data_IF_062869236958
#
_entry.id   IF_062869236958
#
_cell.length_a   1.000
_cell.length_b   1.000
_cell.length_c   1.000
_cell.angle_alpha   90.00
_cell.angle_beta   90.00
_cell.angle_gamma   90.00
#
_symmetry.space_group_name_H-M   'P 1'
#
loop_
_entity.id
_entity.type
_entity.pdbx_description
1 polymer ?
#
# COMPACT_ATOMS: atom_id res chain seq x y z
N UNK A 1 -10.23 2.69 -13.53
CA UNK A 1 -9.50 3.25 -12.26
C UNK A 1 -9.30 5.09 -12.93
N UNK A 2 -8.19 4.95 -13.67
CA UNK A 2 -7.56 6.41 -14.03
C UNK A 2 -8.85 7.54 -14.66
N UNK A 3 -9.48 7.20 -15.20
CA UNK A 3 -10.94 7.63 -16.13
C UNK A 3 -11.59 8.01 -15.06
N UNK A 4 -12.28 7.78 -14.22
CA UNK A 4 -13.23 7.83 -13.23
C UNK A 4 -12.53 8.74 -11.57
N UNK A 5 -11.00 8.62 -11.66
CA UNK A 5 -10.42 9.62 -11.03
C UNK A 5 -10.39 10.78 -11.62
N UNK A 6 -10.49 11.29 -13.14
CA UNK A 6 -10.78 12.42 -13.75
C UNK A 6 -11.69 13.12 -14.38
N UNK A 7 -12.83 12.30 -13.69
CA UNK A 7 -14.04 13.15 -13.66
C UNK A 7 -14.74 13.52 -12.14
N UNK A 8 -13.48 13.44 -11.67
CA UNK A 8 -14.48 14.09 -9.95
C UNK A 8 -13.41 15.46 -9.37
N UNK A 9 -14.16 16.25 -8.89
CA UNK A 9 -13.62 17.43 -8.57
C UNK A 9 -12.44 17.57 -7.71
N UNK A 10 -12.79 16.25 -6.55
CA UNK A 10 -11.58 16.42 -5.48
C UNK A 10 -10.81 14.58 -5.88
N UNK A 11 -9.74 14.79 -5.88
CA UNK A 11 -8.50 13.73 -5.90
C UNK A 11 -7.92 13.21 -4.80
N UNK A 12 -8.12 11.70 -4.72
CA UNK A 12 -7.68 11.24 -3.34
C UNK A 12 -6.39 10.31 -3.57
N UNK A 13 -4.93 10.50 -3.44
CA UNK A 13 -4.02 9.29 -3.37
C UNK A 13 -3.74 8.76 -2.36
N UNK A 14 -3.10 7.22 -2.51
CA UNK A 14 -2.77 7.17 -1.23
C UNK A 14 -1.86 5.66 -1.64
N UNK A 15 -0.70 5.39 -1.02
CA UNK A 15 -0.32 4.10 -1.09
C UNK A 15 0.21 3.25 -0.20
N UNK A 16 0.09 1.93 -0.47
CA UNK A 16 -0.30 0.63 0.45
C UNK A 16 1.57 0.94 0.98
N UNK A 17 1.59 1.18 2.55
CA UNK A 17 3.07 0.70 3.16
C UNK A 17 3.12 -1.00 3.24
N UNK A 18 4.34 -1.04 1.91
CA UNK A 18 4.69 -2.33 2.22
C UNK A 18 3.51 -3.46 1.25
N UNK A 19 2.53 -3.44 0.92
CA UNK A 19 1.75 -4.22 0.27
C UNK A 19 1.59 -5.54 0.64
N UNK A 20 2.81 -5.85 -0.25
CA UNK A 20 3.05 -7.13 -0.83
C UNK A 20 3.52 -7.68 0.47
N UNK A 21 4.59 -7.61 1.07
CA UNK A 21 4.92 -8.11 2.18
C UNK A 21 3.94 -8.55 3.53
N UNK A 22 2.34 -8.24 3.63
CA UNK A 22 1.61 -8.47 3.61
C UNK A 22 1.28 -9.75 3.88
N UNK A 23 1.53 -10.36 2.58
CA UNK A 23 0.92 -11.40 1.94
C UNK A 23 1.72 -12.50 2.38
N UNK A 24 1.26 -13.47 3.05
CA UNK A 24 2.33 -14.83 3.21
C UNK A 24 2.29 -15.54 1.38
N UNK A 25 4.39 -16.20 1.59
CA UNK A 25 4.78 -16.75 0.62
C UNK A 25 3.90 -18.44 1.20
N UNK A 26 3.28 -19.28 -0.39
CA UNK A 26 3.42 -20.56 0.94
C UNK A 26 4.75 -21.11 0.79
N UNK A 27 4.64 -22.35 1.75
CA UNK A 27 6.38 -22.67 2.22
C UNK A 27 6.45 -23.29 1.26
N UNK A 28 5.68 -24.03 0.29
CA UNK A 28 6.50 -24.73 -1.29
C UNK A 28 6.90 -23.89 -2.09
N UNK A 29 6.48 -22.74 -2.58
CA UNK A 29 6.62 -21.48 -3.27
C UNK A 29 7.77 -20.65 -3.27
N UNK A 30 8.38 -21.00 -1.64
CA UNK A 30 9.50 -19.76 -1.14
C UNK A 30 10.87 -19.91 -2.06
N UNK A 31 11.13 -21.62 -2.42
CA UNK A 31 12.25 -21.68 -3.01
C UNK A 31 12.71 -21.16 -4.43
N UNK A 32 11.35 -20.52 -5.07
CA UNK A 32 11.60 -20.43 -6.63
C UNK A 32 12.26 -18.37 -6.04
N UNK A 33 11.89 -18.00 -4.60
CA UNK A 33 12.24 -16.23 -4.22
C UNK A 33 13.72 -16.06 -3.96
N UNK A 34 14.73 -17.53 -4.05
CA UNK A 34 15.21 -17.47 -3.72
C UNK A 34 16.72 -16.18 -4.50
N UNK A 35 17.88 -15.60 -3.65
CA UNK A 35 18.88 -14.84 -3.84
C UNK A 35 19.99 -14.53 -3.04
N UNK A 36 20.87 -14.33 -3.98
CA UNK A 36 22.50 -14.30 -3.05
C UNK A 36 22.61 -13.22 -2.72
N UNK A 37 23.36 -13.31 -1.53
CA UNK A 37 24.33 -11.67 -0.87
C UNK A 37 24.94 -11.97 0.05
N UNK A 38 25.89 -11.15 0.01
CA UNK A 38 26.67 -11.23 0.80
C UNK A 38 26.78 -11.26 2.18
N UNK A 39 27.67 -12.28 3.12
CA UNK A 39 27.23 -12.14 4.33
C UNK A 39 27.74 -10.58 5.02
N UNK A 40 27.49 -10.39 5.97
CA UNK A 40 27.41 -9.10 6.90
C UNK A 40 27.80 -9.55 8.26
N UNK A 41 29.14 -9.10 8.60
CA UNK A 41 29.47 -9.47 9.98
C UNK A 41 29.84 -7.87 10.78
N UNK A 42 29.46 -8.12 11.96
CA UNK A 42 29.81 -6.72 12.61
C UNK A 42 31.36 -6.98 13.33
N UNK A 43 31.96 -6.08 13.01
CA UNK A 43 33.73 -6.17 13.55
C UNK A 43 33.69 -5.82 14.91
N UNK A 44 34.44 -6.06 15.54
CA UNK A 44 34.94 -6.43 17.02
C UNK A 44 34.60 -4.70 17.37
N UNK A 45 34.75 -3.68 16.42
CA UNK A 45 34.90 -2.05 16.87
C UNK A 45 33.14 -1.84 16.24
N UNK A 46 32.45 -2.67 15.81
CA UNK A 46 30.88 -2.44 16.20
C UNK A 46 30.52 -2.12 14.59
N UNK A 47 31.28 -1.74 13.66
CA UNK A 47 31.19 -1.57 11.86
C UNK A 47 30.33 -2.56 11.43
N UNK A 48 29.69 -2.77 10.73
CA UNK A 48 28.85 -3.50 9.77
C UNK A 48 30.62 -3.72 8.22
N UNK A 49 30.71 -4.81 7.92
CA UNK A 49 31.77 -5.30 6.66
C UNK A 49 30.94 -6.34 6.46
N UNK A 50 31.54 -6.03 4.92
CA UNK A 50 30.94 -7.65 3.71
C UNK A 50 31.99 -8.92 3.61
N UNK A 51 32.04 -9.68 4.01
CA UNK A 51 32.65 -10.45 4.17
C UNK A 51 32.35 -11.48 2.78
N UNK A 52 34.02 -12.06 2.62
CA UNK A 52 33.67 -12.79 1.09
C UNK A 52 33.31 -13.86 1.40
N UNK A 53 32.45 -14.16 1.18
CA UNK A 53 31.07 -15.12 1.80
C UNK A 53 29.96 -14.85 1.06
N UNK A 54 28.97 -15.75 0.27
CA UNK A 54 27.86 -15.37 -0.41
C UNK A 54 27.12 -16.77 0.20
N UNK A 55 25.78 -15.67 0.73
CA UNK A 55 25.23 -16.61 1.42
C UNK A 55 24.04 -16.42 0.59
N UNK A 56 22.63 -17.88 0.41
CA UNK A 56 21.48 -17.88 -0.07
C UNK A 56 20.86 -17.28 1.06
N UNK A 57 19.77 -16.45 0.58
CA UNK A 57 18.68 -16.01 1.28
C UNK A 57 17.22 -16.76 0.47
N UNK A 58 16.09 -16.64 0.88
CA UNK A 58 14.34 -16.59 0.39
C UNK A 58 13.80 -15.76 0.86
N UNK A 59 12.85 -15.43 0.16
CA UNK A 59 11.36 -14.59 1.03
C UNK A 59 10.26 -15.44 1.48
N UNK A 60 9.93 -15.01 2.46
CA UNK A 60 9.02 -15.73 3.28
C UNK A 60 7.70 -14.62 3.00
N UNK A 61 7.89 -13.58 2.37
CA UNK A 61 6.34 -12.73 2.25
C UNK A 61 6.77 -12.35 0.65
N UNK A 62 5.85 -11.93 -0.21
CA UNK A 62 5.66 -11.81 -1.40
C UNK A 62 6.72 -10.36 -1.33
N UNK A 63 8.10 -10.63 -2.37
CA UNK A 63 8.43 -9.50 -2.75
C UNK A 63 7.94 -8.71 -3.81
N UNK A 64 8.33 -7.37 -3.67
CA UNK A 64 8.41 -6.68 -5.32
C UNK A 64 9.15 -7.21 -6.37
N UNK A 65 8.15 -7.14 -7.68
CA UNK A 65 8.44 -7.41 -8.71
C UNK A 65 8.27 -8.63 -9.33
N UNK A 66 7.51 -9.76 -8.57
CA UNK A 66 6.85 -11.44 -9.17
C UNK A 66 5.57 -10.47 -9.84
N UNK A 67 5.33 -10.85 -11.15
CA UNK A 67 4.38 -10.81 -12.11
C UNK A 67 3.21 -10.88 -11.12
N UNK A 68 3.09 -12.44 -10.54
CA UNK A 68 2.24 -12.77 -9.63
C UNK A 68 1.83 -11.77 -8.36
N UNK A 69 3.00 -10.83 -7.71
CA UNK A 69 2.31 -10.01 -6.58
C UNK A 69 1.21 -9.02 -6.81
N UNK A 70 0.93 -8.26 -8.25
CA UNK A 70 -0.41 -7.35 -8.23
C UNK A 70 -1.68 -8.45 -8.44
N UNK A 71 -1.56 -9.49 -8.67
CA UNK A 71 -3.03 -10.11 -8.79
C UNK A 71 -3.36 -11.06 -7.61
N UNK A 72 -2.02 -11.44 -6.68
CA UNK A 72 -2.49 -11.98 -5.34
C UNK A 72 -3.15 -10.72 -4.59
N UNK A 73 -2.22 -9.74 -4.62
CA UNK A 73 -2.61 -8.54 -3.56
C UNK A 73 -4.31 -8.06 -3.47
N UNK A 74 -4.75 -8.01 -5.25
CA UNK A 74 -5.59 -7.61 -5.72
C UNK A 74 -7.08 -8.76 -5.45
N UNK A 75 -6.62 -10.08 -5.39
CA UNK A 75 -7.50 -11.12 -5.38
C UNK A 75 -7.81 -11.28 -3.69
N UNK A 76 -7.05 -10.47 -2.75
CA UNK A 76 -6.75 -11.04 -1.44
C UNK A 76 -7.79 -9.50 -1.00
N UNK A 77 -7.28 -8.09 -1.51
CA UNK A 77 -8.12 -7.17 -1.21
C UNK A 77 -9.72 -7.42 -1.47
N UNK A 78 -9.83 -8.12 -2.69
CA UNK A 78 -11.74 -8.55 -2.75
C UNK A 78 -12.27 -9.51 -1.55
N UNK A 79 -11.34 -10.64 -1.45
CA UNK A 79 -11.89 -11.27 -0.14
C UNK A 79 -12.31 -10.40 1.05
N UNK A 80 -11.20 -9.97 1.73
CA UNK A 80 -11.49 -9.16 2.73
C UNK A 80 -12.83 -7.24 2.07
N UNK A 81 -12.45 -6.91 1.09
CA UNK A 81 -13.63 -6.29 0.95
C UNK A 81 -14.89 -7.01 1.28
N UNK A 82 -15.15 -8.40 0.55
CA UNK A 82 -16.09 -8.68 0.59
C UNK A 82 -16.97 -9.54 2.15
N UNK A 83 -15.74 -9.81 2.85
CA UNK A 83 -15.98 -10.08 4.17
C UNK A 83 -16.33 -9.12 5.23
N UNK A 84 -15.82 -7.58 5.15
CA UNK A 84 -16.11 -6.77 5.97
C UNK A 84 -17.03 -5.67 5.21
N UNK A 85 -17.66 -6.30 4.37
CA UNK A 85 -18.67 -5.10 3.40
C UNK A 85 -19.47 -4.61 4.65
N UNK A 86 -19.91 -4.92 5.28
CA UNK A 86 -21.22 -4.70 6.39
C UNK A 86 -20.13 -3.48 7.48
N UNK A 87 -18.90 -3.93 7.68
CA UNK A 87 -18.58 -2.72 9.23
C UNK A 87 -17.92 -1.72 8.44
N UNK A 88 -17.26 -1.97 6.74
CA UNK A 88 -16.88 -0.70 5.87
C UNK A 88 -17.26 -0.32 4.92
N UNK A 89 -18.46 -0.10 4.61
CA UNK A 89 -19.30 -0.60 3.44
C UNK A 89 -18.76 0.61 2.34
N UNK A 90 -18.08 1.72 3.12
CA UNK A 90 -17.65 2.86 1.75
C UNK A 90 -16.27 2.18 1.41
N UNK A 91 -15.51 2.22 2.38
CA UNK A 91 -13.87 1.75 2.16
C UNK A 91 -13.72 0.32 1.33
N UNK A 92 -14.94 -0.80 1.36
CA UNK A 92 -15.15 -1.88 0.63
C UNK A 92 -15.50 -2.27 -0.82
N UNK A 93 -16.67 -0.90 -1.06
CA UNK A 93 -16.97 -0.76 -2.30
C UNK A 93 -15.71 0.28 -3.26
N UNK A 94 -14.73 0.71 -2.65
CA UNK A 94 -13.50 1.78 -3.48
C UNK A 94 -12.61 0.89 -3.33
N UNK A 95 -11.95 -0.08 -2.45
CA UNK A 95 -10.86 -0.76 -2.07
C UNK A 95 -10.63 -1.42 -3.53
N UNK A 96 -11.14 -2.33 -3.98
CA UNK A 96 -10.81 -3.10 -4.92
C UNK A 96 -11.14 -2.50 -6.02
N UNK A 97 -11.46 -1.71 -6.58
CA UNK A 97 -11.84 -0.61 -7.87
C UNK A 97 -10.79 0.72 -8.32
N UNK A 98 -9.97 0.30 -6.93
CA UNK A 98 -9.53 2.22 -7.23
C UNK A 98 -8.67 1.86 -6.59
N UNK A 99 -7.79 0.41 -6.41
CA UNK A 99 -6.12 0.27 -6.14
C UNK A 99 -5.91 -0.11 -7.91
N UNK A 100 -4.18 0.08 -7.93
CA UNK A 100 -3.39 -0.54 -8.85
C UNK A 100 -2.47 -0.73 -8.44
N UNK A 101 -2.04 -2.02 -8.58
CA UNK A 101 -0.68 -2.79 -8.02
C UNK A 101 -0.99 -2.48 -5.97
N UNK A 102 0.10 -0.91 -5.67
CA UNK A 102 0.11 -0.44 -4.29
C UNK A 102 -0.34 0.46 -4.26
N UNK A 103 -0.80 1.36 -4.94
CA UNK A 103 -1.57 2.87 -5.04
C UNK A 103 -2.82 2.39 -5.65
N UNK A 104 -3.61 3.52 -4.30
CA UNK A 104 -5.14 3.80 -4.33
C UNK A 104 -5.39 4.97 -4.36
N UNK A 105 -6.19 5.63 -5.86
CA UNK A 105 -6.47 6.07 -6.57
C UNK A 105 -7.89 6.52 -6.45
N UNK A 106 -8.82 7.59 -5.80
CA UNK A 106 -9.80 8.30 -5.81
C UNK A 106 -10.45 9.40 -6.03
N UNK A 107 -11.44 9.69 -6.83
CA UNK A 107 -12.38 10.80 -7.26
C UNK A 107 -13.54 11.14 -6.34
N UNK A 108 -13.69 12.08 -5.78
CA UNK A 108 -15.07 12.73 -5.23
C UNK A 108 -15.71 13.73 -5.47
N UNK A 109 -17.40 14.16 -4.96
CA UNK A 109 -17.62 15.16 -5.66
C UNK A 109 -17.60 16.53 -4.38
N UNK A 110 -17.51 15.72 -3.20
CA UNK A 110 -17.50 16.62 -1.86
C UNK A 110 -16.91 16.29 -0.90
N UNK A 111 -16.37 17.26 -0.11
CA UNK A 111 -15.97 17.61 0.74
C UNK A 111 -15.69 16.77 2.16
N UNK A 112 -16.87 16.51 1.77
CA UNK A 112 -17.79 15.46 3.53
C UNK A 112 -17.47 14.20 2.54
N UNK A 113 -17.71 13.83 1.29
CA UNK A 113 -17.54 12.37 0.96
C UNK A 113 -16.11 11.98 1.24
N UNK A 114 -15.31 12.54 0.44
CA UNK A 114 -13.46 13.26 0.80
C UNK A 114 -13.10 12.40 2.24
N UNK A 115 -13.89 13.10 3.03
CA UNK A 115 -13.77 12.97 4.70
C UNK A 115 -13.64 11.56 5.32
N UNK A 116 -14.79 11.33 4.89
CA UNK A 116 -15.79 9.61 5.35
C UNK A 116 -15.09 8.92 4.91
N UNK A 117 -14.61 8.94 3.14
CA UNK A 117 -14.75 7.98 3.15
C UNK A 117 -12.80 8.20 3.42
N UNK A 118 -11.92 8.85 3.47
CA UNK A 118 -10.95 8.84 4.21
C UNK A 118 -10.39 8.20 5.40
N UNK A 119 -11.30 9.04 6.84
CA UNK A 119 -11.53 8.20 7.97
C UNK A 119 -12.04 6.57 7.71
N UNK A 120 -12.90 6.51 7.05
CA UNK A 120 -13.18 4.63 6.72
C UNK A 120 -12.20 4.12 6.23
N UNK A 121 -11.70 4.75 5.10
CA UNK A 121 -10.17 3.95 4.33
C UNK A 121 -9.23 3.63 5.63
N UNK A 122 -9.04 4.32 6.45
CA UNK A 122 -7.79 4.46 7.36
C UNK A 122 -8.31 3.08 8.64
N UNK A 123 -9.48 3.14 9.14
CA UNK A 123 -9.92 2.02 9.95
C UNK A 123 -10.05 0.88 9.15
N UNK A 124 -10.63 0.84 8.31
CA UNK A 124 -10.41 -0.19 7.30
C UNK A 124 -9.07 -1.04 6.87
N UNK A 125 -8.23 -0.61 6.45
CA UNK A 125 -6.95 -0.84 6.24
C UNK A 125 -6.30 -0.94 7.40
N UNK A 126 -6.24 -0.33 8.38
CA UNK A 126 -5.52 -0.60 9.85
C UNK A 126 -6.40 -2.11 10.24
N UNK A 127 -7.22 -2.23 9.96
CA UNK A 127 -8.06 -3.80 10.05
C UNK A 127 -7.46 -4.80 10.10
N UNK A 128 -7.22 -4.46 8.44
CA UNK A 128 -6.68 -5.45 7.59
C UNK A 128 -5.22 -5.78 8.03
N UNK A 129 -4.30 -4.95 8.31
CA UNK A 129 -3.08 -5.03 8.60
C UNK A 129 -2.42 -4.58 7.10
N UNK A 130 -3.30 -3.71 6.19
CA UNK A 130 -2.37 -3.04 5.09
C UNK A 130 -2.77 -1.32 5.13
N UNK A 131 -2.04 -0.94 6.27
CA UNK A 131 -2.00 0.49 6.35
C UNK A 131 -1.92 1.43 5.06
N UNK A 132 -2.37 2.11 4.57
CA UNK A 132 -2.12 3.52 3.52
C UNK A 132 -1.38 4.88 3.99
N UNK A 133 -0.94 4.71 3.19
CA UNK A 133 0.14 5.73 3.62
C UNK A 133 0.79 6.86 1.87
N UNK A 134 1.41 8.01 2.57
CA UNK A 134 1.55 9.05 1.64
C UNK A 134 0.30 9.95 1.26
N UNK A 135 -0.54 9.60 1.74
CA UNK A 135 -1.69 10.30 1.28
C UNK A 135 -1.77 11.97 0.71
N UNK A 136 -2.13 12.03 -0.28
CA UNK A 136 -2.74 13.37 -1.24
C UNK A 136 -4.27 13.75 -1.56
N UNK A 137 -3.84 14.81 -1.66
CA UNK A 137 -5.64 15.52 -2.11
C UNK A 137 -5.15 16.97 -2.54
N UNK A 138 -6.04 17.34 -3.58
CA UNK A 138 -6.65 18.55 -3.96
C UNK A 138 -7.70 19.75 -3.23
N UNK A 139 -8.25 18.67 -1.89
CA UNK A 139 -8.99 19.59 -0.77
C UNK A 139 -8.11 19.86 0.66
N UNK A 140 -8.55 21.40 0.41
CA UNK A 140 -8.11 21.67 1.69
C UNK A 140 -8.55 21.54 2.89
N UNK A 141 -10.04 21.36 2.88
CA UNK A 141 -10.81 20.40 4.03
C UNK A 141 -10.15 19.14 4.35
N UNK A 142 -10.09 18.24 3.74
CA UNK A 142 -9.10 16.84 3.56
C UNK A 142 -7.98 17.13 4.44
N UNK A 143 -7.20 18.19 3.92
CA UNK A 143 -5.56 18.06 4.11
C UNK A 143 -5.76 18.74 5.44
N UNK A 144 -6.93 19.73 5.89
CA UNK A 144 -6.74 20.54 7.33
C UNK A 144 -7.08 18.86 8.45
N UNK A 145 -7.77 18.19 7.96
CA UNK A 145 -7.66 16.83 8.66
C UNK A 145 -6.84 15.91 8.75
N UNK A 146 -5.92 15.99 7.69
CA UNK A 146 -4.76 15.05 7.83
C UNK A 146 -4.00 15.71 8.46
N UNK A 147 -3.95 16.66 9.25
CA UNK A 147 -3.01 17.83 9.77
C UNK A 147 -3.24 17.41 11.24
N UNK A 148 -4.48 17.29 11.35
CA UNK A 148 -5.11 17.52 12.95
C UNK A 148 -4.70 15.73 13.32
N UNK A 149 -5.00 15.40 12.34
CA UNK A 149 -4.30 13.58 12.34
C UNK A 149 -2.80 13.13 12.53
N UNK A 150 -2.02 14.09 12.61
CA UNK A 150 -0.87 13.86 12.02
C UNK A 150 -0.05 12.97 10.99
N UNK A 151 -1.17 12.83 10.01
CA UNK A 151 -0.91 11.79 9.17
C UNK A 151 0.02 12.39 7.78
N UNK A 152 1.37 11.85 7.56
CA UNK A 152 1.95 13.32 6.51
C UNK A 152 1.45 13.16 5.58
N UNK A 153 1.90 14.69 4.99
CA UNK A 153 0.93 14.63 3.96
C UNK A 153 1.94 15.43 2.27
N UNK A 154 1.88 15.04 1.48
CA UNK A 154 2.61 15.51 0.05
C UNK A 154 1.90 16.51 -0.51
N UNK A 155 2.21 17.57 -0.83
CA UNK A 155 1.75 18.39 -1.83
C UNK A 155 2.14 17.97 -3.35
N UNK A 156 3.18 17.66 -3.61
CA UNK A 156 3.44 17.02 -4.63
C UNK A 156 3.81 15.73 -4.69
N UNK A 157 3.41 14.31 -5.30
CA UNK A 157 3.28 13.38 -5.13
C UNK A 157 3.56 12.40 -6.94
N UNK A 158 4.47 11.88 -6.97
CA UNK A 158 4.38 11.05 -7.88
C UNK A 158 3.54 9.68 -8.08
N UNK A 159 2.57 9.62 -8.62
CA UNK A 159 1.54 8.31 -9.26
C UNK A 159 1.65 7.45 -9.84
N UNK A 160 1.48 6.36 -9.45
CA UNK A 160 2.04 5.42 -10.65
C UNK A 160 3.37 5.26 -11.78
N UNK A 161 4.18 6.02 -10.86
CA UNK A 161 5.62 6.32 -11.92
C UNK A 161 5.40 7.02 -12.97
N UNK A 162 4.65 7.93 -13.10
CA UNK A 162 4.61 9.35 -14.11
C UNK A 162 5.16 10.13 -13.39
N UNK A 163 6.01 10.98 -14.30
CA UNK A 163 6.19 12.33 -14.53
C UNK A 163 5.42 13.18 -14.79
#
# INVERSE_FOLDING_TARGET
>A
MLLRFRLSKIAITSAGSQAFLQLILADEDRDATRFLWYKTEYTSDGNLCIADEIVTYRFTRFPFGLTSSPFLLSASLRELATMYKQTYPIATKHIENNTYMDDFVIGTSTDIKAITLYREMLQYTSHISLPLAKWTTNSNALQGVCKQENVPFREITQVLGVN
#
